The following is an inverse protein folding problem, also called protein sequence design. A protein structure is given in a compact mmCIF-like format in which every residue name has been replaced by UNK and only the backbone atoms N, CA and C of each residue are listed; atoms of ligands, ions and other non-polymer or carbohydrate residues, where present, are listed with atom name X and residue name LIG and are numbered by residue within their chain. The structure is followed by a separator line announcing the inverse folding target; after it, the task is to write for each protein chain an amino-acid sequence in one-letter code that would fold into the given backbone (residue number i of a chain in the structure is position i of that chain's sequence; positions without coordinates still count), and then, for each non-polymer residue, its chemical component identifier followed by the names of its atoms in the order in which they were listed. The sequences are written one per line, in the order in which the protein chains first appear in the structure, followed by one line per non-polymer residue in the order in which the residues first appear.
data_IF_372852679570
#
_entry.id   IF_372852679570
#
_cell.length_a   1.000
_cell.length_b   1.000
_cell.length_c   1.000
_cell.angle_alpha   90.00
_cell.angle_beta   90.00
_cell.angle_gamma   90.00
#
_symmetry.space_group_name_H-M   'P 1'
#
loop_
_entity.id
_entity.type
_entity.pdbx_description
1 polymer ?
#
# COMPACT_ATOMS: atom_id res chain seq x y z
N UNK A 1 -25.99 25.97 29.71
CA UNK A 1 -24.29 26.10 29.85
C UNK A 1 -24.30 24.44 29.44
N UNK A 2 -23.33 24.85 28.53
CA UNK A 2 -22.88 22.94 27.90
C UNK A 2 -21.80 22.74 29.28
N UNK A 3 -21.86 21.35 29.53
CA UNK A 3 -21.19 21.16 30.95
C UNK A 3 -20.24 19.73 29.99
N UNK A 4 -20.30 19.12 28.84
CA UNK A 4 -19.80 18.06 28.82
C UNK A 4 -18.40 17.83 28.24
N UNK A 5 -17.90 19.11 27.64
CA UNK A 5 -16.24 19.32 27.94
C UNK A 5 -16.06 19.13 29.09
N UNK A 6 -16.50 19.18 29.99
CA UNK A 6 -15.91 19.39 31.46
C UNK A 6 -16.01 18.04 31.93
N UNK A 7 -16.26 16.81 31.16
CA UNK A 7 -16.58 15.60 31.69
C UNK A 7 -15.35 14.66 31.26
N UNK A 8 -14.70 13.76 31.81
CA UNK A 8 -13.40 13.21 31.76
C UNK A 8 -14.32 11.72 30.81
N UNK A 9 -15.28 11.68 30.44
CA UNK A 9 -15.45 10.65 29.88
C UNK A 9 -16.24 10.88 28.38
N UNK A 10 -16.09 12.30 27.86
CA UNK A 10 -16.09 12.73 26.98
C UNK A 10 -15.45 12.23 25.71
N UNK A 11 -16.05 11.90 24.74
CA UNK A 11 -15.06 11.31 23.83
C UNK A 11 -14.50 12.40 23.14
N UNK A 12 -14.64 13.27 22.78
CA UNK A 12 -14.01 14.11 21.70
C UNK A 12 -12.83 15.14 22.41
N UNK A 13 -12.77 14.89 23.92
CA UNK A 13 -11.99 15.54 24.80
C UNK A 13 -10.44 15.10 24.02
N UNK A 14 -9.59 15.85 23.95
CA UNK A 14 -8.07 15.54 23.49
C UNK A 14 -7.39 14.21 24.24
N UNK A 15 -7.52 14.40 25.52
CA UNK A 15 -7.05 12.94 26.52
C UNK A 15 -7.73 11.49 26.18
N UNK A 16 -8.76 11.82 25.69
CA UNK A 16 -9.68 10.72 25.32
C UNK A 16 -9.52 10.25 23.98
N UNK A 17 -8.76 11.18 23.34
CA UNK A 17 -8.67 10.67 21.40
C UNK A 17 -7.17 10.45 21.70
N UNK A 18 -6.42 11.11 22.31
CA UNK A 18 -5.34 10.22 23.02
C UNK A 18 -4.66 8.95 23.50
N UNK A 19 -5.82 8.87 23.78
CA UNK A 19 -5.75 7.09 24.45
C UNK A 19 -6.06 6.28 23.67
N UNK A 20 -7.12 6.87 22.87
CA UNK A 20 -7.87 5.59 21.84
C UNK A 20 -6.82 5.10 21.26
N UNK A 21 -5.86 6.33 20.55
CA UNK A 21 -4.45 6.59 19.59
C UNK A 21 -3.61 5.61 20.40
N UNK A 22 -3.22 5.64 21.21
CA UNK A 22 -2.29 4.58 21.68
C UNK A 22 -2.85 3.50 21.84
N UNK A 23 -4.30 3.47 22.49
CA UNK A 23 -4.31 1.65 22.44
C UNK A 23 -4.44 1.47 20.95
N UNK A 24 -5.25 1.79 19.78
CA UNK A 24 -4.73 1.11 18.39
C UNK A 24 -3.53 1.62 17.85
N UNK A 25 -2.54 2.09 18.39
CA UNK A 25 -1.07 2.50 18.22
C UNK A 25 -0.37 0.85 18.93
N UNK A 26 -0.79 0.68 19.83
CA UNK A 26 -0.54 -0.68 20.73
C UNK A 26 -0.87 -1.85 20.21
N UNK A 27 -2.04 -1.77 20.02
CA UNK A 27 -3.31 -3.18 18.79
C UNK A 27 -2.66 -3.26 17.46
N UNK A 28 -2.14 -2.23 16.57
CA UNK A 28 -1.76 -2.24 15.42
C UNK A 28 0.07 -2.65 16.04
N UNK A 29 0.89 -2.86 16.34
CA UNK A 29 2.01 -3.48 16.40
C UNK A 29 1.97 -4.44 17.41
N UNK A 30 1.34 -4.69 17.74
CA UNK A 30 0.94 -6.41 18.45
C UNK A 30 0.67 -7.06 17.52
N UNK A 31 -0.31 -6.77 16.38
CA UNK A 31 -0.88 -7.46 15.12
C UNK A 31 0.55 -7.69 14.41
N UNK A 32 1.60 -6.66 14.09
CA UNK A 32 2.50 -6.90 13.26
C UNK A 32 3.39 -7.55 13.57
N UNK A 33 3.56 -7.62 15.06
CA UNK A 33 4.70 -8.75 15.72
C UNK A 33 4.52 -10.27 15.57
N UNK A 34 3.02 -10.07 15.61
CA UNK A 34 2.48 -11.41 15.80
C UNK A 34 2.67 -11.98 14.38
N UNK A 35 2.55 -11.12 13.02
CA UNK A 35 2.62 -11.48 12.00
C UNK A 35 3.97 -11.53 11.38
N UNK A 36 4.85 -11.15 12.15
CA UNK A 36 6.19 -11.13 11.67
C UNK A 36 6.82 -12.63 12.49
N UNK A 37 5.81 -12.44 13.66
CA UNK A 37 6.40 -14.30 14.23
C UNK A 37 6.30 -15.28 13.25
N UNK A 38 4.63 -15.39 12.47
CA UNK A 38 4.38 -15.79 11.93
C UNK A 38 5.00 -15.67 10.74
N UNK A 39 5.41 -15.05 9.95
CA UNK A 39 6.27 -15.31 8.80
C UNK A 39 7.60 -16.19 8.95
N UNK A 40 7.85 -15.89 9.75
CA UNK A 40 9.18 -16.29 10.37
C UNK A 40 9.06 -18.04 10.65
N UNK A 41 8.70 -17.95 11.62
CA UNK A 41 7.71 -19.63 11.74
C UNK A 41 7.82 -20.24 9.88
N UNK A 42 6.53 -19.69 9.39
CA UNK A 42 6.30 -20.73 8.01
C UNK A 42 8.12 -20.60 7.57
N UNK A 43 8.56 -19.52 7.32
CA UNK A 43 9.62 -19.71 6.78
C UNK A 43 11.23 -21.00 7.29
N UNK A 44 10.95 -20.46 8.39
CA UNK A 44 12.02 -21.94 9.19
C UNK A 44 11.10 -23.39 8.89
N UNK A 45 9.74 -23.15 8.76
CA UNK A 45 9.47 -24.91 8.58
C UNK A 45 9.11 -25.13 7.21
N UNK A 46 9.16 -24.19 6.07
CA UNK A 46 9.51 -24.05 4.69
C UNK A 46 11.06 -24.56 4.65
N UNK A 47 11.79 -23.68 4.88
CA UNK A 47 12.92 -24.42 4.99
C UNK A 47 13.57 -25.48 5.42
N UNK A 48 13.28 -26.35 6.53
CA UNK A 48 13.09 -27.24 7.11
C UNK A 48 12.70 -28.59 6.64
N UNK A 49 11.30 -28.25 5.90
CA UNK A 49 10.99 -29.19 4.68
C UNK A 49 11.86 -29.20 3.71
N UNK A 50 12.33 -28.40 3.17
CA UNK A 50 13.51 -28.41 2.17
C UNK A 50 15.34 -29.23 2.46
N UNK A 51 15.08 -29.16 3.56
CA UNK A 51 16.36 -29.63 4.18
C UNK A 51 16.04 -31.07 4.82
N UNK A 52 14.86 -31.62 4.64
CA UNK A 52 14.42 -32.50 4.94
C UNK A 52 14.28 -33.42 3.33
N UNK A 53 13.51 -32.64 2.53
CA UNK A 53 13.92 -33.64 1.34
C UNK A 53 14.78 -33.59 0.14
N UNK A 54 15.85 -32.67 0.83
CA UNK A 54 17.49 -32.94 0.55
C UNK A 54 18.17 -34.09 0.42
N UNK A 55 18.10 -34.10 2.12
CA UNK A 55 18.50 -35.59 2.87
C UNK A 55 17.84 -36.61 2.28
N UNK A 56 16.71 -36.58 2.04
CA UNK A 56 16.06 -37.97 1.86
C UNK A 56 16.61 -38.12 0.38
N UNK A 57 16.54 -37.59 -0.65
CA UNK A 57 17.32 -37.64 -2.15
C UNK A 57 18.68 -38.01 -1.99
N UNK A 58 19.77 -37.56 -1.11
CA UNK A 58 20.65 -37.62 -0.93
C UNK A 58 21.06 -39.15 -0.33
N UNK A 59 20.36 -39.72 0.45
CA UNK A 59 20.45 -41.15 0.97
C UNK A 59 20.04 -42.06 -0.36
N UNK A 60 19.01 -41.45 -1.04
CA UNK A 60 18.41 -42.63 -1.92
C UNK A 60 19.79 -42.57 -3.51
N UNK A 61 20.06 -41.46 -3.78
CA UNK A 61 21.43 -41.65 -4.52
C UNK A 61 22.42 -42.22 -3.79
N UNK A 62 22.80 -42.38 -2.29
CA UNK A 62 23.65 -43.33 -2.11
C UNK A 62 23.32 -44.54 -1.60
N UNK A 63 22.19 -45.11 -1.62
CA UNK A 63 22.09 -46.60 -1.54
C UNK A 63 21.74 -47.52 -2.90
N UNK A 64 21.83 -46.80 -4.48
CA UNK A 64 21.72 -46.94 -5.56
C UNK A 64 23.14 -46.97 -6.33
N UNK A 65 24.21 -46.91 -5.48
CA UNK A 65 25.94 -46.73 -6.07
C UNK A 65 26.59 -47.19 -5.11
N UNK A 66 26.52 -48.96 -4.63
CA UNK A 66 27.48 -49.06 -3.90
C UNK A 66 28.48 -50.70 -5.18
N UNK A 67 29.00 -49.54 -6.19
CA UNK A 67 29.51 -50.14 -7.32
C UNK A 67 31.19 -48.70 -7.82
N UNK A 68 31.97 -49.50 -6.64
CA UNK A 68 33.45 -49.16 -7.56
C UNK A 68 33.65 -47.44 -7.44
N UNK A 69 33.74 -46.74 -6.32
CA UNK A 69 34.38 -45.47 -6.31
C UNK A 69 35.58 -45.88 -6.43
N UNK A 70 36.35 -45.62 -7.33
CA UNK A 70 38.14 -45.46 -7.99
C UNK A 70 38.53 -44.18 -7.53
N UNK A 71 39.15 -43.82 -6.39
CA UNK A 71 39.56 -43.07 -6.00
C UNK A 71 40.51 -42.27 -7.24
N UNK A 72 39.89 -41.70 -8.38
CA UNK A 72 40.38 -40.65 -8.94
C UNK A 72 41.05 -39.48 -8.18
N UNK A 73 41.71 -39.06 -8.28
CA UNK A 73 42.51 -38.03 -7.62
C UNK A 73 41.88 -36.53 -8.16
N UNK A 74 41.43 -36.41 -8.08
CA UNK A 74 40.56 -34.68 -8.80
C UNK A 74 40.88 -34.12 -7.99
N UNK A 75 41.98 -33.38 -8.06
CA UNK A 75 42.23 -32.21 -7.41
C UNK A 75 40.82 -31.23 -7.22
N UNK A 76 40.35 -31.23 -5.37
CA UNK A 76 39.30 -30.49 -5.25
C UNK A 76 38.84 -29.55 -6.21
N UNK A 77 37.57 -29.45 -7.26
CA UNK A 77 36.64 -28.90 -7.67
C UNK A 77 35.85 -28.47 -6.25
N UNK A 78 36.35 -28.04 -5.54
CA UNK A 78 35.97 -26.76 -5.02
C UNK A 78 34.11 -26.40 -5.55
N UNK A 79 33.45 -26.35 -5.33
CA UNK A 79 31.64 -26.11 -5.58
C UNK A 79 31.90 -24.63 -6.06
N UNK A 80 32.05 -24.51 -7.02
CA UNK A 80 32.21 -22.55 -7.41
C UNK A 80 31.76 -21.76 -6.46
N UNK A 81 32.36 -21.05 -6.02
CA UNK A 81 31.65 -20.28 -4.89
C UNK A 81 30.91 -18.86 -5.14
N UNK A 82 30.03 -18.33 -5.86
CA UNK A 82 29.74 -17.52 -6.87
C UNK A 82 29.31 -16.04 -5.92
N UNK A 83 30.13 -16.60 -4.39
CA UNK A 83 30.01 -15.10 -3.29
C UNK A 83 31.04 -15.19 -2.53
N UNK A 84 32.08 -15.77 -3.24
CA UNK A 84 33.56 -15.61 -2.67
C UNK A 84 34.28 -14.30 -2.52
N UNK A 85 33.62 -13.78 -3.35
CA UNK A 85 33.99 -12.16 -3.32
C UNK A 85 33.83 -11.59 -2.29
N UNK A 86 32.13 -11.92 -2.48
CA UNK A 86 31.44 -10.54 -1.41
C UNK A 86 31.59 -11.22 0.14
N UNK A 87 31.49 -12.92 0.49
CA UNK A 87 31.90 -13.35 1.81
C UNK A 87 33.83 -12.79 2.24
N UNK A 88 34.58 -12.54 1.18
CA UNK A 88 35.92 -11.99 1.61
C UNK A 88 35.54 -10.23 1.07
N UNK A 89 34.54 -9.70 1.59
CA UNK A 89 34.75 -8.40 1.99
C UNK A 89 35.07 -7.57 0.46
N UNK A 90 35.05 -7.97 -0.63
CA UNK A 90 35.07 -7.32 -1.46
C UNK A 90 34.04 -7.27 -2.56
N UNK A 91 33.17 -5.99 -1.96
CA UNK A 91 32.51 -5.39 -2.21
C UNK A 91 32.49 -4.50 -3.97
N UNK A 92 32.61 -5.25 -4.97
CA UNK A 92 32.38 -4.70 -6.20
C UNK A 92 30.54 -3.79 -6.15
N UNK A 93 31.15 -2.99 -5.53
CA UNK A 93 30.14 -1.49 -5.30
C UNK A 93 30.18 -1.09 -6.89
N UNK A 94 29.61 -1.39 -8.09
CA UNK A 94 29.26 -0.14 -8.56
C UNK A 94 27.72 -0.65 -8.82
N UNK A 95 27.93 0.81 -7.69
CA UNK A 95 26.76 1.37 -7.18
C UNK A 95 26.31 2.22 -8.35
N UNK A 96 25.27 1.75 -9.26
CA UNK A 96 24.58 2.10 -10.56
C UNK A 96 24.45 3.90 -9.93
N UNK A 97 25.18 4.85 -10.96
CA UNK A 97 24.95 6.17 -10.81
C UNK A 97 23.75 6.54 -11.19
N UNK A 98 22.99 5.52 -11.95
CA UNK A 98 21.52 6.66 -12.49
C UNK A 98 20.84 5.79 -11.20
N UNK A 99 20.83 4.96 -10.21
CA UNK A 99 20.25 4.47 -9.28
C UNK A 99 20.34 5.57 -8.00
N UNK A 100 21.69 6.30 -7.61
CA UNK A 100 21.40 6.88 -6.64
C UNK A 100 21.49 8.56 -7.50
N UNK A 101 21.04 8.63 -8.49
CA UNK A 101 20.57 9.95 -8.85
C UNK A 101 18.99 9.79 -8.74
N UNK A 102 18.30 9.04 -9.08
CA UNK A 102 16.86 8.83 -9.04
C UNK A 102 16.76 8.89 -7.80
N UNK A 103 17.14 8.02 -7.03
CA UNK A 103 16.57 8.23 -5.71
C UNK A 103 16.73 9.58 -4.59
N UNK A 104 17.76 11.17 -5.24
CA UNK A 104 18.07 11.82 -4.76
C UNK A 104 16.74 12.84 -5.31
N UNK A 105 16.88 12.38 -6.48
CA UNK A 105 15.48 13.00 -7.23
C UNK A 105 14.38 12.89 -6.82
N UNK A 106 14.18 11.30 -6.35
CA UNK A 106 12.74 10.79 -5.43
C UNK A 106 13.10 11.43 -3.87
N UNK A 107 14.08 11.87 -3.81
CA UNK A 107 13.88 12.58 -2.00
C UNK A 107 13.91 13.87 -1.93
N UNK A 108 14.38 14.69 -3.19
CA UNK A 108 14.09 15.89 -3.61
C UNK A 108 12.83 15.97 -3.66
N UNK A 109 12.06 15.88 -4.37
CA UNK A 109 10.76 15.71 -4.90
C UNK A 109 9.87 15.77 -3.99
N UNK A 110 10.18 14.72 -2.92
CA UNK A 110 8.99 14.54 -1.64
C UNK A 110 9.54 15.54 -0.83
N UNK A 111 10.77 16.34 -0.85
CA UNK A 111 11.57 17.21 0.14
C UNK A 111 10.37 18.73 -0.28
N UNK A 112 10.65 18.72 -1.85
CA UNK A 112 9.87 19.64 -2.32
C UNK A 112 8.19 20.13 -1.97
N UNK A 113 7.47 18.47 -2.30
CA UNK A 113 6.01 18.40 -1.77
C UNK A 113 5.82 18.55 -0.14
N UNK A 114 6.64 18.21 0.79
CA UNK A 114 6.47 18.29 2.27
C UNK A 114 7.11 19.96 2.20
N UNK A 115 7.85 20.62 1.51
CA UNK A 115 8.12 22.19 1.64
C UNK A 115 8.84 22.58 2.64
N UNK A 116 9.87 20.51 2.72
CA UNK A 116 11.26 20.81 3.53
C UNK A 116 12.55 21.39 2.29
N UNK A 117 12.35 21.34 1.27
CA UNK A 117 13.04 21.94 0.17
C UNK A 117 12.78 22.61 -0.53
N UNK A 118 12.01 23.98 0.10
CA UNK A 118 10.98 25.02 -0.63
C UNK A 118 12.72 26.22 -0.38
N UNK A 119 13.32 26.82 -1.71
CA UNK A 119 14.10 27.96 -1.83
C UNK A 119 13.23 29.40 -1.52
N UNK A 120 13.86 30.33 -0.92
CA UNK A 120 13.42 31.33 -0.43
C UNK A 120 12.96 32.00 -1.81
N UNK A 121 11.57 33.00 -2.17
CA UNK A 121 11.33 33.14 -2.73
C UNK A 121 10.76 32.26 -4.22
N UNK A 122 10.63 30.97 -3.68
CA UNK A 122 9.79 29.97 -4.15
C UNK A 122 8.63 29.78 -3.40
N UNK A 123 7.64 30.82 -3.15
CA UNK A 123 6.47 30.96 -2.47
C UNK A 123 5.91 29.68 -3.03
N UNK A 124 5.24 28.79 -2.40
CA UNK A 124 4.13 27.74 -2.76
C UNK A 124 2.71 28.10 -3.40
N UNK A 125 2.35 29.58 -3.04
CA UNK A 125 1.00 29.94 -3.30
C UNK A 125 1.09 30.77 -5.13
N UNK A 126 2.22 30.92 -4.99
CA UNK A 126 2.02 31.50 -6.64
C UNK A 126 1.95 30.19 -7.80
N UNK A 127 2.92 29.12 -7.68
CA UNK A 127 3.64 28.14 -8.73
C UNK A 127 2.35 27.12 -8.55
N UNK A 128 1.56 27.11 -7.13
CA UNK A 128 0.36 26.19 -7.29
C UNK A 128 -0.65 27.03 -7.97
N UNK A 129 -1.18 26.37 -9.23
CA UNK A 129 -2.81 26.84 -9.94
C UNK A 129 -4.32 26.79 -8.44
N UNK A 130 -3.90 25.80 -7.42
CA UNK A 130 -4.91 25.90 -6.50
C UNK A 130 -4.32 26.41 -5.54
N UNK A 131 -5.09 27.53 -5.01
CA UNK A 131 -4.88 28.59 -4.13
C UNK A 131 -5.12 27.63 -2.34
N UNK A 132 -4.06 27.23 -1.52
CA UNK A 132 -4.04 26.53 -0.32
C UNK A 132 -5.32 26.73 0.49
N UNK A 133 -5.68 25.88 0.92
CA UNK A 133 -7.51 25.39 1.73
C UNK A 133 -7.82 26.45 2.54
N UNK A 134 -6.02 27.37 3.34
CA UNK A 134 -6.79 28.67 4.14
C UNK A 134 -7.54 29.85 3.32
N UNK A 135 -7.35 29.71 2.22
CA UNK A 135 -8.28 30.72 1.29
C UNK A 135 -9.13 30.31 0.92
N UNK A 136 -9.90 29.03 1.08
CA UNK A 136 -11.39 28.39 0.91
C UNK A 136 -12.01 29.31 1.80
N UNK A 137 -11.79 29.98 3.23
CA UNK A 137 -12.47 30.23 4.09
C UNK A 137 -12.29 31.81 3.81
N UNK A 138 -12.12 32.10 3.17
CA UNK A 138 -11.78 33.77 2.60
C UNK A 138 -12.62 34.25 1.25
N UNK A 139 -13.04 33.13 0.40
CA UNK A 139 -14.29 33.04 -0.86
C UNK A 139 -15.62 32.96 -0.02
N UNK A 140 -16.46 34.00 -0.31
CA UNK A 140 -17.91 33.49 -0.38
C UNK A 140 -18.24 32.72 -1.40
N UNK A 141 -18.79 31.59 -1.15
CA UNK A 141 -19.81 30.55 -2.04
C UNK A 141 -19.99 31.34 -3.41
N UNK A 142 -19.29 30.57 -4.61
CA UNK A 142 -19.40 31.61 -6.08
C UNK A 142 -20.86 31.87 -6.17
N UNK A 143 -21.84 32.81 -6.09
CA UNK A 143 -23.24 32.51 -6.10
C UNK A 143 -23.55 31.82 -7.66
N UNK A 144 -24.08 30.91 -8.02
CA UNK A 144 -23.91 31.09 -9.57
C UNK A 144 -24.91 31.80 -10.24
N UNK A 145 -24.73 32.45 -11.27
CA UNK A 145 -25.70 33.00 -11.88
C UNK A 145 -26.74 32.41 -11.68
N UNK A 146 -28.24 33.52 -11.75
CA UNK A 146 -29.66 32.99 -11.87
C UNK A 146 -30.26 32.30 -13.18
N UNK A 147 -29.02 32.40 -13.92
CA UNK A 147 -29.51 31.78 -15.52
C UNK A 147 -28.47 30.57 -15.16
N UNK A 148 -27.53 29.71 -14.63
CA UNK A 148 -26.51 28.77 -14.64
C UNK A 148 -27.56 28.18 -13.62
N UNK A 149 -28.52 28.72 -13.29
CA UNK A 149 -29.19 28.12 -11.88
C UNK A 149 -30.84 27.24 -12.22
N UNK A 150 -30.91 28.13 -13.44
CA UNK A 150 -32.51 27.88 -14.07
C UNK A 150 -31.66 27.05 -15.35
N UNK A 151 -30.85 27.27 -16.20
CA UNK A 151 -30.43 26.09 -16.97
C UNK A 151 -30.25 24.49 -16.03
N UNK A 152 -29.89 24.16 -15.15
CA UNK A 152 -29.76 23.41 -14.48
C UNK A 152 -30.97 23.10 -14.02
N UNK A 153 -32.30 23.67 -13.45
CA UNK A 153 -33.35 23.08 -13.31
C UNK A 153 -33.97 22.61 -14.35
N UNK A 154 -33.82 23.93 -15.51
CA UNK A 154 -34.40 22.65 -16.86
C UNK A 154 -34.17 21.66 -17.58
N UNK A 155 -32.62 21.87 -17.59
CA UNK A 155 -32.01 20.08 -17.51
C UNK A 155 -32.50 18.60 -16.74
N UNK A 156 -32.71 19.13 -15.58
CA UNK A 156 -33.46 18.43 -14.40
C UNK A 156 -34.90 18.00 -15.21
N UNK A 157 -35.48 19.12 -15.10
CA UNK A 157 -36.61 19.06 -15.62
C UNK A 157 -37.17 17.94 -16.88
N UNK A 158 -36.24 18.12 -18.12
CA UNK A 158 -36.12 18.03 -19.32
C UNK A 158 -35.69 15.83 -19.24
N UNK A 159 -34.69 15.53 -17.95
CA UNK A 159 -34.44 14.40 -17.66
C UNK A 159 -35.61 13.83 -16.74
N UNK A 160 -36.03 14.15 -16.51
CA UNK A 160 -37.35 13.68 -15.44
C UNK A 160 -38.80 13.53 -16.28
N UNK A 161 -39.00 14.35 -17.54
CA UNK A 161 -39.91 13.80 -18.42
C UNK A 161 -39.48 13.58 -19.52
N UNK A 162 -38.66 12.87 -19.62
CA UNK A 162 -38.16 12.09 -20.46
C UNK A 162 -38.37 10.62 -20.48
N UNK A 163 -39.19 10.02 -21.09
CA UNK A 163 -39.59 8.81 -21.33
C UNK A 163 -38.28 8.03 -21.18
N UNK A 164 -37.67 7.93 -22.03
CA UNK A 164 -36.17 7.20 -22.51
C UNK A 164 -35.27 7.12 -20.93
N UNK A 165 -35.63 8.32 -20.03
CA UNK A 165 -34.54 7.84 -19.29
C UNK A 165 -35.57 7.15 -17.59
N UNK A 166 -36.48 7.46 -17.59
CA UNK A 166 -37.46 6.19 -16.90
C UNK A 166 -37.15 4.97 -17.27
N UNK A 167 -37.26 4.56 -18.55
CA UNK A 167 -37.08 3.27 -19.19
C UNK A 167 -35.68 2.76 -18.66
N UNK A 168 -34.45 3.42 -18.94
CA UNK A 168 -33.23 3.10 -18.77
C UNK A 168 -33.06 2.48 -16.85
N UNK A 169 -33.64 3.89 -16.20
CA UNK A 169 -33.93 3.43 -14.82
C UNK A 169 -34.20 1.57 -14.27
N UNK A 170 -35.42 1.44 -15.46
CA UNK A 170 -36.06 0.02 -15.24
C UNK A 170 -35.50 -0.50 -15.86
N UNK A 171 -34.73 -0.37 -16.95
CA UNK A 171 -33.80 -1.49 -17.20
C UNK A 171 -32.48 -1.76 -16.27
N UNK A 172 -32.19 -0.63 -15.92
CA UNK A 172 -31.03 -1.13 -14.91
C UNK A 172 -31.69 -1.77 -13.52
N UNK A 173 -32.51 -1.59 -12.95
CA UNK A 173 -33.40 -1.94 -11.69
C UNK A 173 -33.43 -3.59 -12.02
N UNK A 174 -33.52 -3.68 -13.26
CA UNK A 174 -34.10 -5.45 -13.87
C UNK A 174 -32.67 -5.86 -13.60
N UNK A 175 -31.87 -5.33 -14.34
CA UNK A 175 -30.46 -5.65 -14.42
C UNK A 175 -29.85 -6.29 -12.67
N UNK A 176 -29.78 -5.26 -12.26
CA UNK A 176 -29.26 -5.37 -10.53
C UNK A 176 -30.43 -6.30 -9.91
N UNK A 177 -31.27 -6.98 -10.10
CA UNK A 177 -32.40 -8.12 -9.47
C UNK A 177 -31.55 -9.06 -10.32
N UNK A 178 -31.80 -9.44 -11.47
CA UNK A 178 -31.22 -10.45 -12.02
C UNK A 178 -29.82 -10.94 -11.37
N UNK A 179 -28.52 -10.27 -10.81
CA UNK A 179 -27.38 -10.15 -10.61
C UNK A 179 -27.73 -10.45 -8.63
N UNK A 180 -28.74 -10.24 -8.34
CA UNK A 180 -28.87 -10.05 -6.72
C UNK A 180 -29.24 -11.92 -6.83
N UNK A 181 -30.55 -12.03 -7.30
CA UNK A 181 -30.71 -13.65 -7.61
C UNK A 181 -29.92 -14.57 -7.92
N UNK A 182 -28.72 -14.50 -8.81
CA UNK A 182 -27.75 -15.20 -9.19
C UNK A 182 -26.62 -15.60 -7.95
N UNK A 183 -26.53 -14.82 -7.04
CA UNK A 183 -25.79 -14.83 -6.44
C UNK A 183 -26.35 -15.40 -4.81
N UNK A 184 -27.57 -15.51 -4.75
CA UNK A 184 -28.31 -16.13 -4.08
C UNK A 184 -28.69 -17.79 -3.83
N UNK A 185 -28.52 -18.18 -5.42
CA UNK A 185 -28.82 -19.35 -5.69
C UNK A 185 -27.20 -20.15 -5.82
N UNK A 186 -25.95 -19.43 -5.41
CA UNK A 186 -24.49 -19.55 -5.55
C UNK A 186 -24.26 -19.98 -3.94
N UNK A 187 -24.74 -20.14 -3.06
CA UNK A 187 -24.65 -20.16 -2.19
C UNK A 187 -25.52 -21.45 -1.27
#
# INVERSE_FOLDING_TARGET
MNILPKKNWHVRTKKNIERVRRDEEQAAEEEKERQRRIALAESEARTDLLRQRAKHRQRDDDEEYEGDRQVVEFQARQHVNFFSDIEQGMKQKKVNEEHEKEKKEEKEKWEKSIGLLTYLGQSSVESKTTKPGIYRYSEPPKKKSKEEENMEEDMKRKHSLDPLHKMKEYVEKKKKHKHKDKHKVRQ
#
